data_IF_889579629173
#
_entry.id   IF_889579629173
#
_cell.length_a   1.000
_cell.length_b   1.000
_cell.length_c   1.000
_cell.angle_alpha   90.00
_cell.angle_beta   90.00
_cell.angle_gamma   90.00
#
_symmetry.space_group_name_H-M   'P 1'
#
loop_
_entity.id
_entity.type
_entity.pdbx_description
1 polymer ?
#
# COMPACT_ATOMS: atom_id res chain seq x y z
N UNK A 1 -13.24 4.07 -13.08
CA UNK A 1 -12.11 3.13 -12.57
C UNK A 1 -11.50 3.83 -12.23
N UNK A 2 -10.54 3.52 -11.17
CA UNK A 2 -9.70 4.08 -10.46
C UNK A 2 -8.87 4.99 -10.95
N UNK A 3 -7.99 6.54 -10.59
CA UNK A 3 -7.79 7.26 -11.57
C UNK A 3 -6.15 6.40 -11.95
N UNK A 4 -5.83 6.51 -13.38
CA UNK A 4 -4.60 6.18 -13.99
C UNK A 4 -3.31 7.24 -14.23
N UNK A 5 -3.08 8.09 -13.47
CA UNK A 5 -2.57 8.94 -13.08
C UNK A 5 -1.09 8.54 -13.06
N UNK A 6 0.02 8.82 -13.98
CA UNK A 6 1.43 8.49 -13.75
C UNK A 6 1.98 9.17 -12.00
N UNK A 7 2.80 8.50 -11.64
CA UNK A 7 3.62 8.88 -10.05
C UNK A 7 3.60 10.72 -10.31
N UNK A 8 3.94 10.85 -9.61
CA UNK A 8 4.15 12.79 -9.30
C UNK A 8 3.54 13.40 -10.34
N UNK A 9 2.08 13.31 -10.30
CA UNK A 9 1.22 13.78 -11.59
C UNK A 9 1.55 15.32 -11.75
N UNK A 10 1.84 15.98 -12.68
CA UNK A 10 2.29 17.13 -12.91
C UNK A 10 1.53 18.46 -13.56
N UNK A 11 1.30 19.18 -13.37
CA UNK A 11 -0.11 19.99 -13.61
C UNK A 11 0.43 20.76 -15.29
N UNK A 12 1.84 21.05 -14.96
CA UNK A 12 2.65 21.36 -16.56
C UNK A 12 2.86 20.08 -17.44
N UNK A 13 3.07 19.22 -17.16
CA UNK A 13 2.95 17.78 -18.12
C UNK A 13 1.66 17.40 -18.58
N UNK A 14 0.58 17.79 -17.60
CA UNK A 14 -0.46 17.46 -18.23
C UNK A 14 -1.21 18.55 -19.60
N UNK A 15 -0.82 19.80 -19.02
CA UNK A 15 -1.01 20.78 -19.43
C UNK A 15 -0.10 20.77 -21.24
N UNK A 16 1.04 20.27 -21.32
CA UNK A 16 1.65 19.89 -22.40
C UNK A 16 1.57 18.73 -23.36
N UNK A 17 0.68 17.57 -22.58
CA UNK A 17 0.15 16.47 -23.15
C UNK A 17 -0.92 17.12 -23.54
N UNK A 18 -2.06 17.78 -23.35
CA UNK A 18 -3.31 18.33 -23.63
C UNK A 18 -2.73 19.24 -25.01
N UNK A 19 -1.93 20.57 -25.07
CA UNK A 19 -1.54 20.77 -26.10
C UNK A 19 -0.98 19.86 -27.01
N UNK A 20 -0.21 18.98 -26.64
CA UNK A 20 0.49 17.65 -27.70
C UNK A 20 -0.69 16.89 -28.54
N UNK A 21 -2.04 16.43 -27.85
CA UNK A 21 -3.00 15.95 -28.59
C UNK A 21 -3.70 17.29 -29.48
N UNK A 22 -3.76 18.12 -29.29
CA UNK A 22 -4.63 18.87 -30.00
C UNK A 22 -3.60 19.62 -31.15
N UNK A 23 -1.83 19.46 -31.38
CA UNK A 23 -1.44 19.33 -32.02
C UNK A 23 -1.28 18.41 -32.92
N UNK A 24 -1.41 17.16 -32.31
CA UNK A 24 -1.61 15.48 -32.95
C UNK A 24 -2.95 15.57 -34.04
N UNK A 25 -4.17 16.09 -33.33
CA UNK A 25 -5.24 15.96 -33.94
C UNK A 25 -5.23 17.07 -35.38
N UNK A 26 -4.40 18.44 -35.38
CA UNK A 26 -4.11 18.86 -36.04
C UNK A 26 -3.45 18.42 -37.57
N UNK A 27 -2.16 18.05 -37.02
CA UNK A 27 -1.73 17.21 -38.11
C UNK A 27 -2.27 15.62 -38.60
N UNK A 28 -3.64 15.23 -38.34
CA UNK A 28 -4.18 14.28 -38.45
C UNK A 28 -3.56 12.68 -38.00
N UNK A 29 -3.50 13.04 -36.91
CA UNK A 29 -2.78 11.87 -36.14
C UNK A 29 -3.97 10.97 -36.39
N UNK A 30 -4.09 9.62 -36.21
CA UNK A 30 -4.88 8.70 -36.71
C UNK A 30 -5.60 8.24 -34.98
N UNK A 31 -4.45 7.48 -34.14
CA UNK A 31 -3.86 7.34 -32.90
C UNK A 31 -4.32 8.34 -32.40
N UNK A 32 -4.35 9.62 -32.73
CA UNK A 32 -4.40 10.68 -31.39
C UNK A 32 -6.08 10.88 -31.29
N UNK A 33 -6.86 10.87 -33.04
CA UNK A 33 -8.37 10.67 -32.86
C UNK A 33 -8.90 9.38 -32.50
N UNK A 34 -7.89 7.97 -32.41
CA UNK A 34 -8.68 7.25 -31.20
C UNK A 34 -8.57 7.34 -29.96
N UNK A 35 -7.58 7.98 -29.21
CA UNK A 35 -7.74 8.43 -28.07
C UNK A 35 -9.26 9.34 -27.93
N UNK A 36 -9.23 10.70 -28.96
CA UNK A 36 -10.35 11.39 -28.50
C UNK A 36 -11.98 10.44 -28.59
N UNK A 37 -11.82 9.38 -29.44
CA UNK A 37 -12.81 8.78 -29.41
C UNK A 37 -13.22 7.76 -28.21
N UNK A 38 -11.99 7.76 -27.51
CA UNK A 38 -11.96 6.31 -26.65
C UNK A 38 -12.83 7.04 -25.22
N UNK A 39 -12.36 8.62 -25.27
CA UNK A 39 -12.30 8.92 -24.07
C UNK A 39 -13.18 10.62 -24.23
N UNK A 40 -13.10 11.20 -25.31
CA UNK A 40 -14.24 12.27 -24.86
C UNK A 40 -15.78 12.08 -25.14
N UNK A 41 -16.58 12.83 -24.32
CA UNK A 41 -17.96 12.76 -24.22
C UNK A 41 -19.13 12.67 -25.39
N UNK A 42 -18.22 13.76 -26.44
CA UNK A 42 -19.16 14.01 -27.46
C UNK A 42 -17.75 14.07 -28.85
N UNK A 43 -17.45 12.83 -29.00
CA UNK A 43 -16.03 13.39 -29.96
C UNK A 43 -16.36 13.31 -31.18
N UNK A 44 -17.76 13.10 -31.72
CA UNK A 44 -18.46 13.03 -33.38
C UNK A 44 -18.43 15.26 -33.51
N UNK A 45 -18.88 15.84 -32.42
CA UNK A 45 -18.93 16.81 -32.49
C UNK A 45 -18.15 17.72 -32.34
N UNK A 46 -16.67 17.15 -31.36
CA UNK A 46 -15.35 17.93 -30.97
C UNK A 46 -14.50 17.19 -32.66
N UNK A 47 -14.74 16.26 -33.23
CA UNK A 47 -13.93 16.07 -34.87
C UNK A 47 -14.62 16.77 -35.37
N UNK A 48 -15.73 17.23 -35.85
CA UNK A 48 -16.18 18.01 -36.73
C UNK A 48 -16.10 19.26 -37.02
N UNK A 49 -15.79 19.83 -35.72
CA UNK A 49 -15.22 21.44 -35.66
C UNK A 49 -14.01 21.83 -36.79
N UNK A 50 -13.72 22.94 -36.97
CA UNK A 50 -13.09 23.45 -38.55
C UNK A 50 -11.31 23.19 -37.58
N UNK A 51 -11.41 23.24 -36.48
CA UNK A 51 -10.04 23.05 -35.53
C UNK A 51 -10.34 22.55 -34.11
N UNK A 52 -9.82 21.32 -34.36
CA UNK A 52 -9.63 20.78 -32.44
C UNK A 52 -9.31 21.92 -31.53
N UNK A 53 -10.14 21.70 -30.93
CA UNK A 53 -10.10 23.20 -29.87
C UNK A 53 -9.00 22.41 -28.44
N UNK A 54 -8.85 23.12 -27.91
CA UNK A 54 -7.88 23.49 -26.21
C UNK A 54 -8.59 22.67 -25.44
N UNK A 55 -9.53 23.11 -25.06
CA UNK A 55 -10.87 22.96 -24.19
C UNK A 55 -10.96 21.12 -24.28
N UNK A 56 -11.62 20.75 -25.32
CA UNK A 56 -11.49 19.39 -25.99
C UNK A 56 -10.71 18.24 -25.89
N UNK A 57 -9.27 19.28 -25.93
CA UNK A 57 -7.81 18.08 -25.79
C UNK A 57 -8.16 17.95 -24.43
N UNK A 58 -7.85 19.35 -23.63
CA UNK A 58 -8.23 18.83 -22.03
C UNK A 58 -8.80 18.35 -21.47
N UNK A 59 -10.11 18.53 -21.63
CA UNK A 59 -11.48 17.43 -21.27
C UNK A 59 -11.34 15.71 -22.14
N UNK A 60 -10.41 15.55 -23.48
CA UNK A 60 -10.30 14.15 -23.25
C UNK A 60 -9.09 13.70 -22.08
N UNK A 61 -8.10 14.38 -21.88
CA UNK A 61 -6.79 14.21 -21.08
C UNK A 61 -7.44 13.64 -19.95
N UNK A 62 -8.35 15.18 -18.96
CA UNK A 62 -9.21 14.24 -17.93
C UNK A 62 -9.84 12.67 -17.88
N UNK A 63 -10.68 13.01 -18.81
CA UNK A 63 -11.24 11.87 -19.12
C UNK A 63 -10.77 10.66 -19.46
N UNK A 64 -9.48 10.68 -19.91
CA UNK A 64 -8.47 9.68 -19.81
C UNK A 64 -7.97 8.85 -18.79
N UNK A 65 -7.72 10.45 -17.50
CA UNK A 65 -7.30 10.01 -16.08
C UNK A 65 -8.01 9.51 -15.34
N UNK A 66 -9.27 9.08 -15.92
CA UNK A 66 -10.88 9.55 -14.59
C UNK A 66 -11.35 10.44 -14.51
N UNK A 67 -11.00 11.52 -14.54
CA UNK A 67 -11.86 12.87 -13.97
C UNK A 67 -13.49 12.94 -14.96
N UNK A 68 -14.13 14.01 -14.34
CA UNK A 68 -15.13 14.58 -14.90
C UNK A 68 -15.04 15.36 -16.19
N UNK A 69 -13.56 16.45 -15.95
CA UNK A 69 -13.39 17.54 -17.01
C UNK A 69 -12.21 17.72 -16.21
N UNK A 70 -11.54 18.36 -17.02
CA UNK A 70 -10.09 19.61 -16.61
C UNK A 70 -10.09 19.82 -15.35
N UNK A 71 -11.34 20.99 -14.88
CA UNK A 71 -11.30 21.70 -13.65
C UNK A 71 -11.04 20.53 -12.20
N UNK A 72 -11.55 19.25 -12.56
CA UNK A 72 -11.48 18.09 -11.79
C UNK A 72 -9.96 17.68 -11.30
N UNK A 73 -9.74 17.35 -12.66
CA UNK A 73 -8.34 16.93 -12.72
C UNK A 73 -7.37 18.17 -12.36
N UNK A 74 -7.47 19.28 -12.42
CA UNK A 74 -6.59 20.31 -12.09
C UNK A 74 -6.57 20.32 -10.72
N UNK A 75 -7.86 20.20 -10.16
CA UNK A 75 -7.93 20.58 -8.27
C UNK A 75 -7.46 19.41 -7.86
N UNK A 76 -7.34 18.43 -8.16
CA UNK A 76 -6.83 16.78 -7.47
C UNK A 76 -5.44 16.82 -7.75
N UNK A 77 -4.74 17.73 -9.04
CA UNK A 77 -3.13 17.77 -9.17
C UNK A 77 -2.86 18.63 -7.84
N UNK A 78 -3.78 19.84 -7.45
CA UNK A 78 -3.32 21.03 -6.35
C UNK A 78 -3.56 20.66 -4.93
N UNK A 79 -4.78 19.54 -4.70
CA UNK A 79 -4.54 19.15 -3.97
C UNK A 79 -3.72 17.60 -3.47
N UNK A 80 -3.21 17.24 -4.03
CA UNK A 80 -2.31 16.20 -3.97
C UNK A 80 -1.14 16.88 -3.34
N UNK A 81 -0.65 17.97 -4.22
CA UNK A 81 0.82 18.41 -3.97
C UNK A 81 0.91 18.61 -2.60
N UNK A 82 -0.02 19.26 -1.86
CA UNK A 82 0.26 19.13 -0.25
C UNK A 82 -0.03 18.08 0.79
N UNK A 83 -0.43 16.71 0.11
CA UNK A 83 -1.07 15.63 0.46
C UNK A 83 0.40 14.40 0.43
N UNK A 84 0.95 14.86 -1.18
CA UNK A 84 2.21 13.70 -1.18
C UNK A 84 2.91 13.77 -0.46
N UNK A 85 3.70 12.01 -0.15
CA UNK A 85 5.14 12.07 -0.13
C UNK A 85 5.54 11.03 -0.27
N UNK A 86 6.98 11.02 -0.97
CA UNK A 86 7.83 10.26 -1.61
C UNK A 86 8.75 9.71 -1.02
N UNK A 87 8.54 8.30 0.19
CA UNK A 87 9.47 7.87 1.16
C UNK A 87 10.97 7.57 0.21
N UNK A 88 10.77 6.48 -0.59
CA UNK A 88 11.67 6.38 -1.32
C UNK A 88 12.63 7.32 -2.36
N UNK A 89 12.15 8.39 -2.14
CA UNK A 89 12.92 10.20 -2.74
C UNK A 89 14.10 10.24 -1.47
N UNK A 90 14.00 9.85 -0.07
CA UNK A 90 14.52 10.33 1.03
C UNK A 90 16.05 9.42 1.04
N UNK A 91 17.53 10.42 0.92
CA UNK A 91 18.65 9.85 1.10
C UNK A 91 18.70 9.33 2.66
N UNK A 92 18.67 7.87 3.18
CA UNK A 92 18.67 8.59 4.50
C UNK A 92 20.28 8.84 5.00
N UNK A 93 20.96 8.27 4.31
CA UNK A 93 22.85 8.80 4.43
C UNK A 93 23.09 10.34 4.59
N UNK A 94 22.11 10.83 3.85
CA UNK A 94 22.13 12.96 4.18
C UNK A 94 21.77 13.14 5.58
N UNK A 95 20.21 12.12 6.06
CA UNK A 95 19.70 12.53 7.12
C UNK A 95 20.64 12.51 8.77
N UNK A 96 20.23 13.27 9.30
CA UNK A 96 20.53 13.21 10.97
C UNK A 96 20.63 12.00 11.54
N UNK A 97 20.89 11.69 12.70
CA UNK A 97 21.15 10.36 13.25
C UNK A 97 19.48 9.90 13.59
N UNK A 98 18.69 11.08 14.46
CA UNK A 98 17.27 10.48 15.04
C UNK A 98 16.57 10.67 13.42
N UNK A 99 16.07 11.03 12.43
CA UNK A 99 15.75 11.34 11.16
C UNK A 99 15.82 10.29 10.46
N UNK A 100 17.28 9.65 10.63
CA UNK A 100 17.77 8.25 10.23
C UNK A 100 17.24 6.89 10.76
N UNK A 101 17.56 7.40 11.79
CA UNK A 101 16.57 6.18 12.79
C UNK A 101 14.92 5.94 12.52
N UNK A 102 14.31 7.49 12.38
CA UNK A 102 13.08 7.25 11.86
C UNK A 102 12.65 6.48 10.07
N UNK A 103 13.42 6.92 9.41
CA UNK A 103 13.59 6.84 8.05
C UNK A 103 13.81 5.03 7.99
N UNK A 104 14.74 4.31 8.79
CA UNK A 104 14.82 3.04 8.98
C UNK A 104 13.99 2.19 9.41
N UNK A 105 13.47 3.06 10.98
CA UNK A 105 12.17 2.14 11.24
C UNK A 105 10.73 2.15 10.32
N UNK A 106 10.62 2.97 9.40
CA UNK A 106 9.37 3.28 8.99
C UNK A 106 9.21 2.03 7.73
N UNK A 107 8.11 1.17 7.68
CA UNK A 107 7.99 0.81 5.80
C UNK A 107 7.45 2.36 4.69
N UNK A 108 8.53 1.63 3.97
CA UNK A 108 8.18 3.07 2.92
C UNK A 108 7.58 2.11 1.77
N UNK A 109 6.58 1.12 1.12
CA UNK A 109 6.35 0.62 0.63
C UNK A 109 6.76 0.81 -0.84
N UNK A 110 8.15 -0.05 -0.78
CA UNK A 110 9.60 -0.03 -1.94
C UNK A 110 10.26 -0.97 -1.84
N UNK A 111 10.91 -1.22 -2.36
CA UNK A 111 11.58 -2.58 -3.12
C UNK A 111 13.14 -2.47 -1.73
N UNK A 112 13.40 -1.49 -1.27
CA UNK A 112 14.46 -1.16 0.15
C UNK A 112 13.52 -1.41 1.24
N UNK A 113 12.33 -1.78 1.08
CA UNK A 113 11.23 -2.51 2.71
C UNK A 113 12.12 -3.58 3.08
N UNK A 114 12.92 -3.80 3.99
CA UNK A 114 13.86 -5.28 4.22
C UNK A 114 14.06 -5.84 5.75
N UNK A 115 14.56 -6.64 6.56
CA UNK A 115 14.42 -6.54 7.98
C UNK A 115 16.09 -6.27 8.27
N UNK A 116 16.97 -6.28 7.26
CA UNK A 116 18.12 -5.36 7.95
C UNK A 116 17.91 -4.04 7.88
N UNK A 117 17.45 -3.35 7.30
CA UNK A 117 16.92 -1.75 7.44
C UNK A 117 16.65 -1.39 8.85
N UNK A 118 15.17 -2.59 9.54
CA UNK A 118 14.59 -1.81 10.68
C UNK A 118 15.71 -2.72 11.45
N UNK A 119 16.44 -3.41 11.55
CA UNK A 119 17.77 -3.79 12.17
C UNK A 119 18.64 -2.75 12.55
N UNK A 120 19.12 -2.34 11.07
CA UNK A 120 20.07 -0.74 11.51
C UNK A 120 19.51 0.54 11.82
N UNK A 121 18.08 0.31 12.30
CA UNK A 121 16.94 1.46 13.04
C UNK A 121 17.92 1.10 15.25
N UNK A 122 17.26 -0.54 14.95
CA UNK A 122 17.24 -0.93 16.58
C UNK A 122 19.28 -0.81 16.89
N UNK A 123 19.68 -0.54 15.85
CA UNK A 123 21.05 -0.38 16.15
C UNK A 123 21.51 0.82 16.46
N UNK A 124 21.09 1.82 15.57
CA UNK A 124 21.15 3.69 16.21
C UNK A 124 20.41 3.43 17.65
N UNK A 125 19.36 3.09 17.78
CA UNK A 125 19.00 3.26 19.22
C UNK A 125 20.38 2.72 20.45
N UNK A 126 20.57 1.60 20.18
CA UNK A 126 21.05 0.23 21.02
C UNK A 126 22.48 1.22 21.51
N UNK A 127 22.64 1.95 20.15
CA UNK A 127 24.33 3.19 20.57
C UNK A 127 23.90 4.20 20.79
N UNK A 128 22.70 4.67 20.94
CA UNK A 128 22.88 5.83 21.28
C UNK A 128 21.15 6.15 21.93
N UNK A 129 21.16 5.31 23.46
CA UNK A 129 19.33 5.11 23.43
C UNK A 129 18.73 7.03 24.02
N UNK A 130 19.38 7.84 24.19
CA UNK A 130 18.63 9.00 24.18
C UNK A 130 18.47 9.89 22.81
N UNK A 131 18.82 9.46 21.64
CA UNK A 131 18.09 9.27 20.23
C UNK A 131 16.58 9.37 20.15
N UNK A 132 15.78 8.87 20.78
CA UNK A 132 14.74 9.02 21.34
C UNK A 132 13.78 10.00 21.91
N UNK A 133 14.47 10.64 22.89
CA UNK A 133 14.47 12.56 23.34
C UNK A 133 14.55 13.20 22.36
N UNK A 134 15.33 13.34 20.79
CA UNK A 134 15.79 14.35 19.92
C UNK A 134 14.75 15.12 19.86
N UNK A 135 13.39 14.71 19.23
CA UNK A 135 12.25 14.66 19.04
C UNK A 135 10.89 13.70 18.97
N UNK A 136 9.68 14.41 18.79
CA UNK A 136 8.84 13.31 19.02
C UNK A 136 8.14 12.47 18.46
N UNK A 137 8.86 12.69 16.66
CA UNK A 137 9.02 11.50 15.72
C UNK A 137 9.85 10.59 15.86
N UNK A 138 10.62 10.66 16.58
CA UNK A 138 11.76 9.80 16.89
C UNK A 138 11.21 8.73 18.26
N UNK A 139 10.59 9.42 19.22
CA UNK A 139 9.97 8.53 20.26
C UNK A 139 8.36 8.28 19.66
N UNK A 140 7.95 8.54 18.47
CA UNK A 140 6.95 7.69 18.11
C UNK A 140 7.18 6.50 17.08
N UNK A 141 8.41 6.47 15.97
CA UNK A 141 8.99 5.64 15.71
C UNK A 141 9.52 4.45 16.97
N UNK A 142 10.08 4.77 18.03
CA UNK A 142 10.53 3.99 19.00
C UNK A 142 9.37 3.54 19.77
N UNK A 143 7.86 3.58 19.34
CA UNK A 143 7.25 3.09 20.34
C UNK A 143 7.55 3.64 21.97
N UNK A 144 7.90 4.62 22.17
CA UNK A 144 8.49 5.12 23.54
C UNK A 144 7.39 6.21 24.26
N UNK A 145 6.46 5.62 25.22
CA UNK A 145 5.69 6.76 25.99
C UNK A 145 6.11 7.47 26.51
N UNK A 146 7.16 7.25 27.28
CA UNK A 146 8.10 8.06 28.04
C UNK A 146 8.51 9.28 27.64
N UNK A 147 9.23 9.15 26.42
CA UNK A 147 9.87 10.14 25.69
C UNK A 147 8.27 11.26 24.91
N UNK A 148 7.62 10.02 24.28
CA UNK A 148 6.46 11.12 23.99
C UNK A 148 5.54 11.57 24.83
N UNK A 149 5.44 11.77 26.35
CA UNK A 149 4.97 12.07 27.02
C UNK A 149 6.03 13.56 27.67
N UNK A 150 7.14 13.14 27.52
CA UNK A 150 7.82 14.36 28.04
C UNK A 150 7.85 15.97 26.77
N UNK A 151 7.75 15.08 25.11
CA UNK A 151 7.55 16.15 24.10
C UNK A 151 6.50 16.83 24.37
N UNK A 152 5.43 15.46 24.53
CA UNK A 152 3.74 16.66 24.11
C UNK A 152 3.53 17.53 25.51
N UNK A 153 4.23 17.10 26.34
CA UNK A 153 3.87 18.42 27.92
C UNK A 153 4.71 19.74 27.58
N UNK A 154 5.74 19.44 26.97
CA UNK A 154 6.20 20.60 26.40
C UNK A 154 5.83 21.33 25.67
N UNK A 155 5.29 21.06 24.47
CA UNK A 155 4.53 21.40 23.34
C UNK A 155 3.33 20.14 22.60
N UNK A 156 2.08 20.23 23.21
CA UNK A 156 1.41 19.19 22.48
C UNK A 156 0.97 19.68 21.57
N UNK A 157 0.60 20.60 20.75
CA UNK A 157 0.82 20.95 19.26
C UNK A 157 1.81 19.42 18.03
N UNK A 158 3.08 19.25 19.09
CA UNK A 158 3.70 18.35 18.16
C UNK A 158 2.77 16.78 17.81
N UNK A 159 1.39 16.76 18.54
CA UNK A 159 0.90 15.54 18.19
C UNK A 159 0.02 15.56 16.67
N UNK A 160 -0.07 16.56 16.38
CA UNK A 160 -0.62 17.17 14.71
C UNK A 160 0.43 18.11 13.98
N UNK A 161 1.61 17.94 14.23
CA UNK A 161 2.50 18.70 13.48
C UNK A 161 3.42 17.66 12.60
N UNK A 162 3.28 18.08 11.20
CA UNK A 162 4.33 17.25 10.31
C UNK A 162 5.63 17.22 10.59
N UNK A 163 6.57 16.38 10.28
CA UNK A 163 8.53 16.28 10.48
C UNK A 163 8.69 15.32 10.73
N UNK A 164 9.99 15.25 10.76
CA UNK A 164 10.86 14.02 10.52
C UNK A 164 11.20 13.61 8.94
N UNK A 165 11.62 12.81 8.69
CA UNK A 165 12.52 12.45 7.16
C UNK A 165 11.22 12.46 6.26
N UNK A 166 10.00 12.10 6.56
CA UNK A 166 8.55 12.35 5.86
C UNK A 166 7.45 13.03 5.57
N UNK A 167 8.06 14.12 6.58
CA UNK A 167 7.11 15.19 6.84
C UNK A 167 5.71 14.59 7.17
N UNK A 168 5.79 13.16 7.98
CA UNK A 168 4.55 12.63 8.37
C UNK A 168 4.21 13.47 9.96
N UNK A 169 2.80 13.38 10.32
CA UNK A 169 2.53 12.93 11.81
C UNK A 169 3.58 12.12 12.78
N UNK A 170 3.28 12.21 13.98
CA UNK A 170 4.11 10.96 14.75
C UNK A 170 3.09 9.84 14.48
N UNK A 171 1.85 9.90 14.93
CA UNK A 171 1.01 8.65 14.63
C UNK A 171 1.84 7.83 13.65
N UNK A 172 1.56 8.48 12.53
CA UNK A 172 1.96 7.80 11.13
C UNK A 172 3.51 6.68 11.49
N UNK A 173 4.72 7.62 12.00
CA UNK A 173 5.89 6.74 12.76
C UNK A 173 5.59 5.51 13.40
N UNK A 174 4.82 6.26 14.27
CA UNK A 174 4.07 4.71 15.44
C UNK A 174 3.41 3.40 14.80
N UNK A 175 2.53 3.50 13.85
CA UNK A 175 2.13 3.27 13.28
C UNK A 175 3.11 1.65 11.55
N UNK A 176 3.83 3.03 11.44
CA UNK A 176 4.96 1.94 10.18
C UNK A 176 6.27 1.75 10.64
N UNK A 177 6.05 2.16 12.09
CA UNK A 177 7.18 1.30 12.53
C UNK A 177 7.70 -0.04 12.80
N UNK A 178 8.87 -0.77 12.40
CA UNK A 178 9.30 -2.21 12.42
C UNK A 178 10.52 -2.28 13.00
N UNK A 179 10.94 -1.32 13.73
CA UNK A 179 12.55 -1.81 14.51
C UNK A 179 12.16 -2.55 15.45
N UNK A 180 13.05 -3.72 15.77
CA UNK A 180 12.92 -4.38 16.62
C UNK A 180 13.24 -4.43 18.22
N UNK A 181 12.82 -3.15 18.71
CA UNK A 181 13.11 -2.33 19.97
C UNK A 181 12.77 -3.24 21.15
N UNK A 182 12.08 -4.38 21.48
CA UNK A 182 11.64 -4.88 22.73
C UNK A 182 10.94 -4.29 23.47
N UNK A 183 9.49 -3.64 22.10
CA UNK A 183 8.80 -2.99 23.10
C UNK A 183 7.58 -4.10 23.29
N UNK A 184 6.50 -3.57 24.44
CA UNK A 184 5.82 -4.29 24.38
C UNK A 184 4.24 -3.73 23.91
N UNK A 185 3.23 -4.82 23.83
CA UNK A 185 2.03 -4.36 23.31
C UNK A 185 1.38 -3.68 24.34
N UNK A 186 1.50 -3.35 25.55
CA UNK A 186 1.18 -2.35 26.41
C UNK A 186 1.68 -0.88 25.83
N UNK A 187 3.07 -0.69 25.56
CA UNK A 187 3.72 0.34 25.84
C UNK A 187 3.61 0.75 24.43
N UNK A 188 3.13 0.04 23.34
CA UNK A 188 2.58 0.81 22.20
C UNK A 188 1.40 1.39 21.83
N UNK A 189 0.74 0.47 22.67
CA UNK A 189 -0.83 0.98 23.02
C UNK A 189 -1.10 2.75 23.88
N UNK A 190 -0.11 2.38 24.65
CA UNK A 190 0.39 3.71 25.57
C UNK A 190 0.50 4.83 24.87
N UNK A 191 1.84 4.64 23.94
CA UNK A 191 1.82 5.66 23.04
C UNK A 191 1.27 5.97 22.09
N UNK A 192 0.40 5.43 21.11
CA UNK A 192 -0.56 5.50 20.62
C UNK A 192 -1.71 6.67 21.06
N UNK A 193 -2.33 5.98 22.48
CA UNK A 193 -3.33 7.24 23.40
C UNK A 193 -3.03 8.23 23.89
N UNK A 194 -1.42 8.12 23.89
CA UNK A 194 -0.55 9.59 24.34
C UNK A 194 -0.93 10.53 23.09
N UNK A 195 -0.91 10.08 22.19
CA UNK A 195 -0.69 10.84 20.41
C UNK A 195 -2.19 11.57 20.77
N UNK A 196 -3.56 10.12 20.06
CA UNK A 196 -4.33 10.60 20.40
C UNK A 196 -5.41 11.63 21.19
N UNK A 197 -4.41 11.82 22.52
CA UNK A 197 -5.17 11.80 23.35
C UNK A 197 -4.73 13.70 23.52
N UNK A 198 -3.78 13.97 22.91
CA UNK A 198 -2.78 15.03 22.41
C UNK A 198 -3.11 15.32 21.35
N UNK A 199 -4.15 15.03 20.30
CA UNK A 199 -5.04 15.79 19.41
C UNK A 199 -4.28 15.15 17.94
N UNK A 200 -3.69 13.80 18.02
CA UNK A 200 -3.06 13.49 16.63
C UNK A 200 -4.91 13.02 15.97
N UNK A 201 -4.87 12.98 14.72
CA UNK A 201 -5.80 12.73 13.74
C UNK A 201 -5.59 11.22 13.67
N UNK A 202 -6.32 9.99 13.48
CA UNK A 202 -6.60 8.89 13.66
C UNK A 202 -7.04 8.26 12.03
N UNK A 203 -7.56 8.90 11.49
CA UNK A 203 -7.20 9.22 9.72
C UNK A 203 -5.92 9.75 9.47
N UNK A 204 -5.25 10.22 9.91
CA UNK A 204 -3.49 11.00 9.38
C UNK A 204 -3.20 9.76 7.98
N UNK A 205 -2.70 10.40 6.90
CA UNK A 205 -2.01 9.62 5.94
C UNK A 205 -1.64 10.63 4.61
N UNK A 206 -0.63 9.98 3.85
CA UNK A 206 -0.85 10.60 2.84
C UNK A 206 -0.83 9.99 1.55
N UNK A 207 -0.50 10.92 0.28
CA UNK A 207 -0.99 10.24 -0.81
C UNK A 207 0.61 9.33 -1.52
N UNK A 208 0.61 8.32 -1.68
CA UNK A 208 2.18 7.97 -2.31
C UNK A 208 2.32 8.33 -3.60
N UNK A 209 3.50 9.63 -3.46
CA UNK A 209 3.65 9.93 -5.05
C UNK A 209 2.56 10.48 -5.70
N UNK A 210 1.94 11.15 -5.01
CA UNK A 210 0.55 11.66 -5.53
C UNK A 210 -0.75 10.93 -6.22
N UNK A 211 -0.68 9.87 -5.85
CA UNK A 211 -1.71 8.82 -6.71
C UNK A 211 -2.87 8.52 -5.66
N UNK A 212 -4.24 8.32 -6.10
CA UNK A 212 -5.17 8.59 -5.49
C UNK A 212 -5.75 8.08 -4.53
N UNK A 213 -4.56 6.36 -4.09
CA UNK A 213 -5.08 6.35 -2.92
C UNK A 213 -4.19 6.44 -1.66
N UNK A 214 -4.62 6.73 -0.60
CA UNK A 214 -3.98 6.97 0.50
C UNK A 214 -3.69 5.84 1.20
N UNK A 215 -2.44 6.13 2.17
CA UNK A 215 -1.71 5.48 2.73
C UNK A 215 -1.74 6.15 4.29
N UNK A 216 -2.86 5.63 4.93
CA UNK A 216 -3.28 6.04 6.39
C UNK A 216 -2.14 5.49 7.78
N UNK A 217 -2.53 5.87 8.58
CA UNK A 217 -2.28 5.24 9.72
C UNK A 217 -2.88 3.42 9.98
N UNK A 218 -4.03 3.27 9.37
CA UNK A 218 -4.78 1.92 9.05
C UNK A 218 -3.34 1.30 8.19
N UNK A 219 -3.45 1.85 7.23
CA UNK A 219 -2.49 1.05 6.15
C UNK A 219 -1.00 0.53 6.77
N UNK A 220 -0.25 1.37 7.53
CA UNK A 220 0.72 1.22 8.17
C UNK A 220 0.55 0.14 9.13
N UNK A 221 -0.29 -0.12 10.05
CA UNK A 221 -0.93 -0.81 11.29
C UNK A 221 -1.23 -2.14 10.82
N UNK A 222 -1.80 -2.48 9.33
CA UNK A 222 -1.67 -3.65 8.92
C UNK A 222 -0.71 -4.05 8.19
N UNK A 223 -0.12 -3.28 7.32
CA UNK A 223 1.57 -4.06 6.81
C UNK A 223 0.98 -4.59 5.41
N UNK A 224 1.75 -5.36 4.91
CA UNK A 224 1.46 -6.10 3.74
C UNK A 224 1.23 -5.37 2.12
N UNK A 225 0.98 -5.87 1.33
CA UNK A 225 1.22 -5.28 0.24
C UNK A 225 1.97 -6.44 -1.39
N UNK A 226 2.45 -5.98 -1.87
CA UNK A 226 2.75 -6.93 -3.16
C UNK A 226 4.08 -7.78 -2.81
N UNK A 227 4.68 -7.27 -1.61
CA UNK A 227 6.24 -7.81 -1.54
C UNK A 227 6.13 -8.48 0.11
N UNK A 228 4.86 -8.45 0.28
CA UNK A 228 4.77 -9.92 1.01
C UNK A 228 5.15 -9.29 2.87
N UNK A 229 4.87 -10.33 3.88
CA UNK A 229 5.05 -10.56 4.62
C UNK A 229 6.44 -10.45 5.54
N UNK A 230 7.79 -11.04 4.93
CA UNK A 230 9.05 -10.92 4.85
C UNK A 230 9.42 -9.46 4.81
N UNK A 231 9.26 -8.54 3.56
CA UNK A 231 9.51 -7.29 3.10
C UNK A 231 8.58 -6.65 4.14
N UNK A 232 7.43 -6.43 3.65
CA UNK A 232 6.33 -5.49 3.86
C UNK A 232 5.14 -6.29 5.44
N UNK A 233 5.88 -6.50 6.92
CA UNK A 233 5.33 -7.09 7.53
C UNK A 233 4.16 -6.03 8.16
N UNK A 234 2.80 -6.66 8.86
CA UNK A 234 2.02 -5.97 9.45
C UNK A 234 3.32 -5.62 11.01
N UNK A 235 2.35 -4.61 11.62
CA UNK A 235 3.14 -4.03 12.95
C UNK A 235 2.84 -4.99 14.08
N UNK A 236 3.71 -5.20 14.65
CA UNK A 236 4.16 -6.47 15.66
C UNK A 236 2.88 -6.54 16.74
N UNK A 237 1.83 -5.66 16.80
CA UNK A 237 0.67 -5.39 17.61
C UNK A 237 0.20 -4.62 16.94
N UNK A 238 -0.75 -5.42 15.47
CA UNK A 238 -1.25 -4.94 14.74
C UNK A 238 -2.74 -4.40 15.02
N UNK A 239 -3.16 -5.65 15.71
CA UNK A 239 -4.35 -5.90 16.05
C UNK A 239 -4.90 -4.95 17.42
N UNK A 240 -4.08 -4.81 18.33
CA UNK A 240 -4.05 -3.96 19.60
C UNK A 240 -4.43 -2.63 19.21
N UNK A 241 -2.61 -2.19 17.57
CA UNK A 241 -2.90 -0.55 17.40
C UNK A 241 -4.12 -0.31 16.69
N UNK A 242 -4.61 -1.25 16.40
CA UNK A 242 -5.60 -1.12 14.84
C UNK A 242 -7.05 -0.73 15.56
N UNK A 243 -7.09 -1.18 16.70
CA UNK A 243 -8.27 -1.84 17.71
C UNK A 243 -8.38 -0.40 18.14
N UNK A 244 -7.32 0.57 19.15
CA UNK A 244 -6.87 1.90 19.58
C UNK A 244 -7.45 2.80 18.63
N UNK A 245 -6.95 2.44 17.21
CA UNK A 245 -7.38 3.75 15.96
C UNK A 245 -9.02 3.76 15.69
N UNK A 246 -9.18 2.57 15.49
CA UNK A 246 -10.67 2.59 15.18
C UNK A 246 -11.58 2.63 16.81
N UNK A 247 -11.48 2.22 17.70
CA UNK A 247 -12.00 2.95 18.66
C UNK A 247 -11.87 4.42 19.13
N UNK A 248 -10.96 5.53 18.51
CA UNK A 248 -10.37 7.07 18.53
C UNK A 248 -11.25 7.71 16.85
N UNK A 249 -11.65 6.58 15.99
CA UNK A 249 -12.45 7.31 15.39
C UNK A 249 -11.44 7.28 13.79
N UNK A 250 -10.43 6.48 13.75
CA UNK A 250 -9.67 6.09 12.84
C UNK A 250 -11.28 5.54 12.08
N UNK A 251 -11.59 5.74 10.37
CA UNK A 251 -12.75 5.00 9.59
C UNK A 251 -11.85 3.64 9.34
N UNK A 252 -13.20 2.96 9.25
CA UNK A 252 -13.01 1.59 9.14
C UNK A 252 -12.50 1.03 7.54
N UNK A 253 -12.43 2.21 6.90
CA UNK A 253 -12.78 1.68 5.28
C UNK A 253 -11.38 2.62 4.95
N UNK A 254 -10.75 1.66 4.93
CA UNK A 254 -8.96 2.44 4.39
C UNK A 254 -8.94 1.12 3.37
N UNK A 255 -8.77 1.67 2.35
CA UNK A 255 -8.67 1.20 0.56
C UNK A 255 -6.95 0.54 0.27
N UNK A 256 -6.32 1.21 1.26
CA UNK A 256 -4.80 0.73 0.91
C UNK A 256 -4.87 -0.25 2.01
N UNK A 257 -5.31 -0.55 2.97
CA UNK A 257 -5.60 -1.44 3.28
C UNK A 257 -5.95 -2.67 3.10
N UNK A 258 -7.40 -2.66 2.50
CA UNK A 258 -7.93 -3.55 1.74
C UNK A 258 -7.03 -4.14 1.08
N UNK A 259 -6.41 -3.10 -0.02
CA UNK A 259 -5.84 -3.73 -1.54
C UNK A 259 -4.59 -4.74 -0.65
N UNK A 260 -3.34 -4.03 0.25
CA UNK A 260 -2.32 -4.82 0.81
C UNK A 260 -2.72 -6.14 1.12
N UNK A 261 -3.98 -6.05 1.98
CA UNK A 261 -4.60 -7.54 2.47
C UNK A 261 -4.70 -8.66 1.97
N UNK A 262 -5.34 -8.37 0.40
CA UNK A 262 -6.37 -8.98 -0.41
C UNK A 262 -5.08 -10.73 -1.27
N UNK A 263 -4.17 -10.09 -1.04
CA UNK A 263 -3.11 -10.94 -1.53
C UNK A 263 -2.55 -12.26 -1.06
N UNK A 264 -3.51 -12.76 0.09
CA UNK A 264 -3.62 -13.81 1.08
C UNK A 264 -5.11 -14.33 2.15
N UNK A 265 -5.23 -15.58 2.59
CA UNK A 265 -6.10 -15.75 2.70
C UNK A 265 -6.41 -15.44 4.21
N UNK A 266 -5.39 -15.05 4.60
CA UNK A 266 -5.66 -14.39 6.08
C UNK A 266 -6.38 -13.42 5.99
N UNK A 267 -8.01 -13.25 6.72
CA UNK A 267 -8.94 -12.10 6.54
C UNK A 267 -9.01 -11.09 8.11
N UNK A 268 -7.63 -11.69 8.89
CA UNK A 268 -8.10 -11.54 10.54
C UNK A 268 -8.45 -9.50 10.33
N UNK A 269 -7.77 -8.75 9.14
CA UNK A 269 -7.73 -7.04 8.92
C UNK A 269 -9.67 -7.21 8.50
N UNK A 270 -10.05 -7.66 7.83
CA UNK A 270 -11.54 -7.96 7.46
C UNK A 270 -12.35 -7.93 8.88
N UNK A 271 -12.07 -9.34 9.62
CA UNK A 271 -12.62 -9.29 10.81
C UNK A 271 -13.00 -8.06 11.79
N UNK A 272 -11.93 -7.50 11.86
CA UNK A 272 -11.84 -6.02 13.15
C UNK A 272 -12.26 -5.22 11.82
N UNK A 273 -12.05 -4.87 10.55
CA UNK A 273 -12.83 -3.44 9.94
C UNK A 273 -14.16 -4.13 10.14
N UNK A 274 -14.81 -5.15 9.77
CA UNK A 274 -16.04 -5.30 10.00
C UNK A 274 -16.96 -4.75 11.61
N UNK A 275 -16.07 -5.58 12.50
CA UNK A 275 -16.41 -5.54 13.62
C UNK A 275 -16.64 -3.75 14.63
N UNK A 276 -15.60 -2.99 13.28
CA UNK A 276 -15.48 -1.24 13.70
C UNK A 276 -16.65 -0.81 12.72
N UNK A 277 -17.76 -2.01 11.80
CA UNK A 277 -18.68 -1.07 11.08
C UNK A 277 -18.00 -0.86 9.29
N UNK A 278 -17.05 -1.43 8.65
CA UNK A 278 -16.83 -1.67 7.49
C UNK A 278 -17.92 -1.39 6.87
N UNK A 279 -18.87 -2.30 6.96
CA UNK A 279 -19.70 -2.13 5.97
C UNK A 279 -20.64 -1.60 5.78
N UNK A 280 -21.09 -1.01 6.95
CA UNK A 280 -22.02 0.41 6.95
C UNK A 280 -21.68 1.94 6.93
N UNK A 281 -20.26 1.92 6.93
CA UNK A 281 -19.48 2.88 6.67
C UNK A 281 -19.96 4.16 6.20
N UNK A 282 -20.05 5.52 6.40
CA UNK A 282 -20.32 6.31 5.26
C UNK A 282 -18.72 6.53 4.63
N UNK A 283 -19.13 8.22 3.81
CA UNK A 283 -17.87 8.14 3.18
C UNK A 283 -16.96 8.48 4.84
N UNK A 284 -15.50 8.18 4.54
CA UNK A 284 -14.48 8.56 5.06
C UNK A 284 -13.81 9.90 4.74
N UNK A 285 -12.86 10.68 5.82
CA UNK A 285 -12.53 11.92 5.28
C UNK A 285 -11.69 12.00 4.16
N UNK A 286 -11.03 10.71 3.89
CA UNK A 286 -10.24 10.96 2.16
C UNK A 286 -11.13 10.93 0.94
N UNK A 287 -12.63 10.00 1.34
CA UNK A 287 -13.38 9.95 -0.12
C UNK A 287 -13.99 11.41 -0.13
N UNK A 288 -14.25 12.21 1.40
CA UNK A 288 -15.07 13.45 0.87
C UNK A 288 -13.66 14.42 0.34
N UNK A 289 -12.77 14.06 1.03
CA UNK A 289 -11.67 15.31 0.33
C UNK A 289 -10.81 15.27 -0.95
N UNK A 290 -10.67 13.93 -1.20
CA UNK A 290 -10.61 13.45 -2.73
C UNK A 290 -11.47 13.26 -4.16
N UNK A 291 -12.43 12.75 -3.63
CA UNK A 291 -13.82 12.79 -4.57
C UNK A 291 -13.49 12.04 -5.31
N UNK A 292 -14.14 12.28 -6.67
CA UNK A 292 -13.75 11.27 -7.80
C UNK A 292 -12.60 10.80 -7.93
N UNK A 293 -11.61 11.38 -7.64
CA UNK A 293 -9.89 10.31 -8.32
C UNK A 293 -10.03 9.02 -7.45
N UNK A 294 -10.95 9.05 -6.27
CA UNK A 294 -10.76 8.04 -5.32
C UNK A 294 -11.68 6.92 -6.05
N UNK A 295 -11.32 5.38 -5.94
CA UNK A 295 -12.13 4.33 -6.36
C UNK A 295 -13.61 4.33 -5.38
N UNK A 296 -14.63 4.27 -5.83
CA UNK A 296 -15.91 3.94 -6.11
C UNK A 296 -15.71 2.62 -4.81
N UNK A 297 -16.67 2.81 -3.32
CA UNK A 297 -17.37 1.42 -2.57
C UNK A 297 -17.43 0.33 -3.82
N UNK A 298 -18.04 0.35 -4.50
CA UNK A 298 -18.71 -0.63 -5.57
C UNK A 298 -17.02 -1.12 -6.36
N UNK A 299 -16.55 -0.74 -7.14
CA UNK A 299 -15.27 -0.49 -6.95
C UNK A 299 -14.04 -1.65 -6.59
N UNK A 300 -14.08 -0.86 -5.35
CA UNK A 300 -13.61 -1.63 -3.68
C UNK A 300 -13.85 -3.22 -3.68
N UNK A 301 -15.10 -3.21 -3.45
CA UNK A 301 -15.65 -4.40 -3.11
C UNK A 301 -15.91 -5.22 -4.37
N UNK A 302 -15.86 -4.87 -5.76
CA UNK A 302 -15.82 -5.80 -6.57
C UNK A 302 -14.24 -6.39 -6.63
N UNK A 303 -13.49 -5.34 -6.73
CA UNK A 303 -11.90 -5.93 -6.42
C UNK A 303 -11.67 -7.01 -5.58
N UNK A 304 -11.84 -6.95 -4.27
CA UNK A 304 -12.16 -8.24 -3.16
C UNK A 304 -12.47 -9.28 -3.50
N UNK A 305 -14.10 -9.04 -3.80
CA UNK A 305 -14.32 -10.24 -5.03
C UNK A 305 -14.01 -11.31 -5.96
N UNK A 306 -13.80 -10.50 -6.21
CA UNK A 306 -13.02 -10.68 -8.23
C UNK A 306 -11.64 -11.56 -7.53
N UNK A 307 -10.75 -10.64 -6.88
CA UNK A 307 -9.99 -11.23 -6.28
C UNK A 307 -9.71 -12.58 -5.43
N UNK A 308 -10.99 -12.66 -4.56
CA UNK A 308 -10.99 -14.05 -3.94
C UNK A 308 -11.57 -15.31 -4.94
N UNK A 309 -12.21 -14.93 -5.60
CA UNK A 309 -12.84 -15.74 -6.67
C UNK A 309 -11.62 -16.18 -7.18
N UNK A 310 -10.99 -15.70 -7.89
CA UNK A 310 -9.81 -15.97 -8.39
C UNK A 310 -8.76 -16.84 -8.05
N UNK A 311 -8.17 -16.35 -6.53
CA UNK A 311 -7.32 -17.28 -5.54
C UNK A 311 -8.26 -18.17 -4.74
N UNK A 312 -9.34 -18.91 -5.27
CA UNK A 312 -10.01 -19.67 -4.11
C UNK A 312 -10.56 -19.41 -3.06
N UNK A 313 -10.14 -18.22 -2.44
CA UNK A 313 -10.48 -17.86 -0.87
C UNK A 313 -12.11 -17.64 -0.82
N UNK A 314 -12.80 -19.06 -0.37
CA UNK A 314 -13.82 -18.92 -0.46
C UNK A 314 -14.43 -19.00 0.99
N UNK A 315 -13.11 -18.85 2.21
CA UNK A 315 -14.17 -18.17 3.74
C UNK A 315 -14.01 -16.79 3.09
N UNK A 316 -13.39 -16.34 2.75
CA UNK A 316 -13.35 -14.68 2.39
C UNK A 316 -14.79 -14.19 1.61
N UNK A 317 -15.13 -14.97 0.74
CA UNK A 317 -16.31 -14.69 0.15
C UNK A 317 -17.65 -15.11 1.03
N UNK A 318 -17.15 -15.85 1.51
CA UNK A 318 -18.61 -16.29 2.65
C UNK A 318 -18.44 -14.75 4.10
N UNK A 319 -17.36 -14.52 4.57
CA UNK A 319 -17.49 -13.46 5.32
C UNK A 319 -17.69 -12.28 4.72
N UNK A 320 -17.39 -11.85 3.27
CA UNK A 320 -18.10 -10.51 2.52
C UNK A 320 -19.55 -10.66 2.72
N UNK A 321 -19.92 -11.87 2.50
CA UNK A 321 -21.56 -11.97 1.94
C UNK A 321 -22.38 -12.38 3.38
N UNK A 322 -21.83 -12.41 4.15
CA UNK A 322 -21.77 -12.49 6.06
C UNK A 322 -22.25 -11.30 6.26
N UNK A 323 -21.18 -10.05 5.61
CA UNK A 323 -21.35 -8.68 6.09
C UNK A 323 -22.32 -7.76 4.96
N UNK A 324 -23.01 -8.87 3.66
CA UNK A 324 -23.98 -7.78 3.08
C UNK A 324 -23.36 -7.83 2.11
N UNK A 325 -22.06 -7.51 1.72
CA UNK A 325 -21.44 -7.03 0.38
C UNK A 325 -21.92 -8.24 -0.42
N UNK A 326 -22.09 -7.84 -1.95
CA UNK A 326 -22.72 -8.74 -2.77
C UNK A 326 -21.70 -9.61 -3.45
N UNK A 327 -21.39 -10.41 -3.32
CA UNK A 327 -20.68 -11.80 -4.11
C UNK A 327 -21.39 -12.25 -5.12
N UNK A 328 -22.44 -12.72 -5.37
CA UNK A 328 -23.50 -13.11 -6.32
C UNK A 328 -22.90 -12.78 -8.03
N UNK A 329 -22.60 -14.01 -8.23
CA UNK A 329 -22.04 -14.17 -9.75
C UNK A 329 -20.36 -14.52 -9.70
N UNK A 330 -20.13 -14.60 -8.30
CA UNK A 330 -18.35 -14.58 -8.42
C UNK A 330 -18.20 -16.34 -8.82
N UNK A 331 -17.54 -16.79 -9.92
CA UNK A 331 -17.07 -18.05 -9.52
C UNK A 331 -15.78 -18.33 -9.09
N UNK A 332 -15.62 -19.05 -8.43
CA UNK A 332 -14.83 -19.66 -7.45
C UNK A 332 -14.00 -20.42 -7.88
N UNK A 333 -12.51 -20.06 -8.58
CA UNK A 333 -11.41 -20.86 -8.87
C UNK A 333 -11.34 -21.39 -8.07
N UNK A 334 -11.77 -23.17 -7.85
CA UNK A 334 -11.13 -23.98 -6.80
C UNK A 334 -9.49 -24.28 -7.45
N UNK A 335 -8.05 -24.02 -6.35
CA UNK A 335 -6.88 -24.39 -6.59
C UNK A 335 -6.71 -25.49 -7.04
N UNK A 336 -5.81 -26.07 -7.87
CA UNK A 336 -6.30 -27.50 -8.54
C UNK A 336 -4.38 -27.45 -8.21
N UNK A 337 -4.33 -28.89 -7.59
CA UNK A 337 -2.93 -29.29 -7.48
C UNK A 337 -2.18 -29.28 -8.71
N UNK A 338 -1.07 -28.95 -8.91
CA UNK A 338 -0.39 -28.99 -10.13
C UNK A 338 -0.45 -30.16 -10.79
N UNK A 339 -0.81 -30.56 -11.99
CA UNK A 339 -0.37 -31.74 -12.82
C UNK A 339 0.69 -32.24 -13.02
N UNK A 340 1.81 -30.72 -13.44
CA UNK A 340 2.78 -30.78 -13.53
C UNK A 340 3.57 -29.84 -12.62
N UNK A 341 4.40 -30.59 -11.45
CA UNK A 341 5.02 -29.76 -10.54
C UNK A 341 6.03 -28.73 -10.99
N UNK A 342 6.64 -28.91 -12.29
CA UNK A 342 7.57 -28.46 -12.76
C UNK A 342 7.46 -27.24 -13.75
N UNK A 343 5.98 -27.40 -13.81
CA UNK A 343 5.28 -26.23 -14.95
C UNK A 343 6.15 -25.16 -14.64
N UNK A 344 6.33 -24.43 -15.98
CA UNK A 344 7.15 -22.85 -16.15
C UNK A 344 5.48 -22.15 -16.78
N UNK A 345 5.83 -21.01 -16.07
CA UNK A 345 4.86 -19.94 -16.23
C UNK A 345 5.96 -19.20 -17.28
N UNK A 346 4.60 -17.94 -18.01
CA UNK A 346 5.82 -17.39 -19.20
C UNK A 346 7.28 -16.71 -18.89
N UNK A 347 7.43 -16.40 -17.25
CA UNK A 347 8.68 -16.24 -16.64
C UNK A 347 9.65 -17.08 -16.19
N UNK A 348 9.01 -18.04 -16.43
CA UNK A 348 10.06 -19.29 -16.78
C UNK A 348 9.63 -19.83 -14.92
N UNK A 349 9.20 -19.11 -14.15
CA UNK A 349 8.66 -19.81 -12.78
C UNK A 349 8.11 -20.81 -13.04
N UNK A 350 8.04 -21.68 -11.32
CA UNK A 350 7.54 -22.96 -11.08
C UNK A 350 6.43 -23.04 -10.18
N UNK A 351 5.99 -23.59 -9.81
CA UNK A 351 4.91 -23.53 -8.90
C UNK A 351 5.58 -23.22 -7.31
N UNK A 352 6.89 -24.34 -7.45
CA UNK A 352 7.54 -23.73 -6.26
C UNK A 352 8.31 -22.86 -5.69
N UNK A 353 8.50 -21.66 -7.23
CA UNK A 353 9.15 -20.71 -7.08
C UNK A 353 7.43 -19.29 -5.87
N UNK A 354 6.90 -19.61 -6.62
CA UNK A 354 5.49 -18.91 -6.51
C UNK A 354 5.28 -19.22 -4.45
N UNK A 355 5.37 -21.04 -4.48
CA UNK A 355 4.83 -20.81 -3.05
C UNK A 355 6.00 -20.53 -2.04
N UNK A 356 7.43 -20.09 -2.57
CA UNK A 356 8.58 -19.85 -1.51
C UNK A 356 8.17 -18.61 -1.48
N UNK A 357 8.02 -17.93 -2.47
CA UNK A 357 7.65 -15.99 -2.10
C UNK A 357 6.32 -16.05 -1.00
N UNK A 358 5.99 -16.72 -1.75
CA UNK A 358 4.56 -16.35 -0.23
C UNK A 358 4.50 -17.21 0.69
N UNK A 359 5.77 -17.74 1.48
CA UNK A 359 6.08 -18.50 2.18
C UNK A 359 5.46 -19.40 2.92
N UNK A 360 4.74 -20.57 1.77
CA UNK A 360 3.61 -21.09 2.05
C UNK A 360 4.33 -22.76 2.49
N UNK A 361 4.40 -23.21 3.24
CA UNK A 361 5.37 -24.37 3.80
C UNK A 361 4.43 -25.52 3.31
N UNK A 362 3.07 -25.64 3.68
CA UNK A 362 2.62 -26.38 3.25
C UNK A 362 2.21 -27.21 1.60
N UNK A 363 2.22 -25.86 0.90
CA UNK A 363 2.25 -25.86 -0.39
C UNK A 363 3.80 -26.51 -0.92
N UNK A 364 4.90 -25.62 -0.41
CA UNK A 364 6.16 -26.26 -0.63
C UNK A 364 6.80 -27.73 -0.39
N UNK A 365 5.96 -28.47 0.64
CA UNK A 365 6.01 -29.89 1.28
C UNK A 365 5.57 -30.80 -0.27
N UNK A 366 4.18 -30.42 -0.53
CA UNK A 366 3.18 -30.99 -1.09
C UNK A 366 3.60 -30.95 -2.64
N UNK A 367 4.51 -30.05 -3.14
CA UNK A 367 5.59 -30.11 -3.91
C UNK A 367 7.07 -30.81 -4.55
N UNK A 368 7.45 -30.45 -2.98
CA UNK A 368 8.71 -31.31 -3.17
C UNK A 368 8.28 -32.87 -3.08
N UNK A 369 7.15 -33.46 -1.96
CA UNK A 369 6.68 -34.61 -2.08
C UNK A 369 6.37 -34.94 -3.39
N UNK A 370 5.81 -34.57 -4.39
CA UNK A 370 5.24 -34.77 -5.27
C UNK A 370 6.22 -34.48 -6.54
N UNK A 371 7.54 -34.29 -6.02
CA UNK A 371 8.81 -34.71 -6.47
C UNK A 371 9.26 -33.15 -7.89
N UNK A 372 8.82 -32.08 -7.22
CA UNK A 372 9.12 -30.90 -7.88
C UNK A 372 10.21 -30.61 -7.94
N UNK A 373 11.09 -30.31 -8.53
CA UNK A 373 12.34 -29.91 -8.69
C UNK A 373 13.15 -27.99 -8.20
N UNK A 374 13.35 -28.40 -7.20
CA UNK A 374 14.03 -27.01 -6.54
C UNK A 374 15.38 -26.21 -7.20
N UNK A 375 15.90 -27.07 -7.99
CA UNK A 375 16.75 -26.15 -8.72
C UNK A 375 16.73 -25.20 -10.17
N UNK A 376 15.35 -25.41 -10.34
CA UNK A 376 14.85 -25.02 -11.75
C UNK A 376 15.06 -23.46 -11.32
N UNK A 377 15.42 -22.43 -12.19
CA UNK A 377 16.01 -20.85 -12.61
C UNK A 377 14.98 -20.79 -13.39
N UNK A 378 14.10 -19.68 -12.80
CA UNK A 378 13.28 -18.80 -13.43
C UNK A 378 14.04 -18.34 -14.98
N UNK A 379 13.29 -17.79 -16.09
CA UNK A 379 13.68 -16.53 -16.74
C UNK A 379 13.70 -15.07 -16.47
N UNK A 380 13.46 -14.97 -15.61
CA UNK A 380 13.55 -13.24 -15.60
C UNK A 380 14.56 -12.95 -14.78
N UNK A 381 15.00 -13.56 -13.56
CA UNK A 381 16.08 -13.23 -12.75
C UNK A 381 17.41 -14.52 -12.85
N UNK A 382 16.85 -15.47 -13.16
CA UNK A 382 18.08 -16.53 -13.37
C UNK A 382 17.99 -17.10 -12.31
N UNK A 383 17.07 -17.38 -11.10
CA UNK A 383 17.46 -17.72 -10.08
C UNK A 383 16.60 -18.69 -9.30
N UNK A 384 16.51 -19.25 -8.51
CA UNK A 384 15.87 -20.70 -8.02
C UNK A 384 14.65 -20.55 -7.39
N UNK A 385 13.47 -21.28 -6.61
CA UNK A 385 12.90 -21.25 -5.54
C UNK A 385 13.36 -21.10 -4.08
N UNK A 386 14.78 -21.16 -3.91
CA UNK A 386 15.38 -20.82 -2.59
C UNK A 386 15.68 -19.20 -2.79
N UNK A 387 16.36 -19.09 -3.59
CA UNK A 387 16.39 -17.61 -3.75
C UNK A 387 15.23 -16.70 -4.20
N UNK A 388 14.07 -17.09 -4.22
CA UNK A 388 12.84 -15.95 -4.04
C UNK A 388 12.78 -16.21 -2.79
N UNK A 389 12.29 -17.48 -1.65
CA UNK A 389 12.45 -17.62 -0.23
C UNK A 389 13.11 -16.09 0.19
N UNK A 390 14.39 -16.29 -0.34
CA UNK A 390 15.73 -15.62 0.27
C UNK A 390 15.21 -13.87 0.31
N UNK A 391 15.27 -13.56 -1.20
CA UNK A 391 14.62 -12.38 -1.60
C UNK A 391 13.34 -11.58 -0.53
N UNK A 392 12.43 -12.52 -0.64
CA UNK A 392 11.22 -12.19 0.11
C UNK A 392 11.39 -12.63 1.49
N UNK A 393 12.50 -12.58 1.84
CA UNK A 393 12.35 -12.58 3.35
C UNK A 393 11.59 -13.82 3.94
N UNK A 394 11.79 -14.72 3.35
CA UNK A 394 10.63 -16.27 3.74
C UNK A 394 11.25 -17.08 4.46
N UNK A 395 12.00 -17.18 5.53
CA UNK A 395 13.38 -17.87 6.59
C UNK A 395 12.98 -18.81 6.02
N UNK A 396 11.49 -19.59 6.95
CA UNK A 396 11.27 -21.28 7.02
C UNK A 396 11.30 -21.62 5.75
N UNK A 397 10.78 -20.66 4.89
CA UNK A 397 10.53 -21.62 3.45
C UNK A 397 11.76 -21.89 3.03
N UNK A 398 13.03 -20.63 2.82
CA UNK A 398 14.24 -20.92 2.27
C UNK A 398 14.91 -21.89 3.09
N UNK A 399 14.68 -22.01 4.39
CA UNK A 399 14.99 -23.46 5.43
C UNK A 399 14.97 -24.44 4.88
N UNK A 400 13.42 -24.63 4.42
CA UNK A 400 12.74 -25.91 4.19
C UNK A 400 13.81 -26.37 2.58
N UNK A 401 13.69 -25.53 2.04
CA UNK A 401 14.27 -25.24 0.23
C UNK A 401 15.41 -25.89 0.04
N UNK A 402 16.15 -25.32 1.32
CA UNK A 402 17.81 -25.80 1.20
C UNK A 402 18.12 -27.30 2.28
N UNK A 403 16.89 -27.57 2.83
CA UNK A 403 17.16 -29.15 3.18
C UNK A 403 17.39 -29.88 1.91
N UNK A 404 18.19 -31.00 2.23
CA UNK A 404 18.18 -31.73 0.86
C UNK A 404 17.49 -33.47 1.55
N UNK A 405 17.29 -32.85 2.41
CA UNK A 405 16.91 -34.58 3.30
C UNK A 405 15.74 -35.14 3.44
N UNK A 406 15.03 -36.30 2.13
CA UNK A 406 14.72 -37.01 2.73
C UNK A 406 15.25 -37.91 4.18
N UNK A 407 14.48 -37.96 4.90
CA UNK A 407 14.96 -38.54 6.11
C UNK A 407 13.81 -39.60 6.01
#
# INVERSE_FOLDING_TARGET
MASTLPANPSLDRLRDEARGLQRAMRATDLDAAGVVRQHHPRPDIALAGEQFALHDAQLTVARRYGFTGWPALVHYVELAAGLSTDPSAVSEAALDTADRFCALASLRYDEDDEPPRWQAAADLVAADPALVDRHVWAAASAADPAALARHLAAHPTLASTNGGPYQWFPIMYLCYGRAPLGRTEQQTVAAARLLLDAGADPNAGYLWRGLPTPFTALTGVFGEGEQGPGRQPRHPFAEALATVLLQRGAHPVDQQTLYNRMFRPDDSHLELLFAHGLADAGASPWELHLGEAMETRQQMWRRQVDWAAEHGFSDRLELLARHGIDTAGATVVVPAFPTDVNARDDEGATPLHHAAWAGDLGLIRRLLDAGADRTIADNRFSTTPLQWAEHAYQMEAAKLLRDTGHG
#
